data_IF_399113714012
#
_entry.id   IF_399113714012
#
_cell.length_a   1.000
_cell.length_b   1.000
_cell.length_c   1.000
_cell.angle_alpha   90.00
_cell.angle_beta   90.00
_cell.angle_gamma   90.00
#
_symmetry.space_group_name_H-M   'P 1'
#
loop_
_entity.id
_entity.type
_entity.pdbx_description
1 polymer ?
#
# COMPACT_ATOMS: atom_id res chain seq x y z
N UNK A 1 -29.02 -0.97 13.05
CA UNK A 1 -27.18 -0.78 13.83
C UNK A 1 -26.16 -1.01 12.16
N UNK A 2 -26.34 0.66 11.68
CA UNK A 2 -25.71 0.68 10.01
C UNK A 2 -24.31 0.70 10.17
N UNK A 3 -24.51 0.19 9.18
CA UNK A 3 -22.74 -0.67 8.78
C UNK A 3 -22.46 0.61 7.73
N UNK A 4 -22.62 1.91 8.25
CA UNK A 4 -21.58 2.87 7.36
C UNK A 4 -20.45 3.27 8.23
N UNK A 5 -19.29 2.35 8.14
CA UNK A 5 -17.71 2.28 8.00
C UNK A 5 -16.77 2.37 7.18
N UNK A 6 -17.33 2.33 5.83
CA UNK A 6 -16.75 2.33 4.72
C UNK A 6 -17.05 4.02 3.78
N UNK A 7 -15.99 4.08 3.45
CA UNK A 7 -15.50 5.50 2.95
C UNK A 7 -16.87 4.82 1.41
N UNK A 8 -17.92 6.11 0.89
CA UNK A 8 -19.16 5.99 0.09
C UNK A 8 -18.14 5.74 -1.43
N UNK A 9 -18.80 4.47 -1.82
CA UNK A 9 -18.46 3.88 -3.07
C UNK A 9 -18.00 4.96 -4.10
N UNK A 10 -18.50 5.65 -4.40
CA UNK A 10 -18.28 7.28 -5.48
C UNK A 10 -16.96 7.45 -5.06
N UNK A 11 -17.06 7.39 -3.59
CA UNK A 11 -15.20 8.35 -3.09
C UNK A 11 -13.94 6.98 -3.12
N UNK A 12 -14.03 5.93 -3.06
CA UNK A 12 -13.34 4.94 -3.58
C UNK A 12 -12.83 4.86 -5.08
N UNK A 13 -13.95 5.04 -5.78
CA UNK A 13 -13.89 5.00 -7.84
C UNK A 13 -12.85 6.20 -7.73
N UNK A 14 -13.13 7.72 -7.30
CA UNK A 14 -12.77 8.63 -7.71
C UNK A 14 -11.09 8.47 -7.02
N UNK A 15 -10.97 7.76 -5.83
CA UNK A 15 -9.25 7.68 -5.22
C UNK A 15 -8.65 6.86 -6.11
N UNK A 16 -9.29 5.85 -6.87
CA UNK A 16 -8.44 5.11 -7.71
C UNK A 16 -8.06 6.01 -8.90
N UNK A 17 -8.97 6.41 -9.92
CA UNK A 17 -8.97 7.18 -11.18
C UNK A 17 -7.56 8.32 -11.24
N UNK A 18 -7.34 9.05 -9.75
CA UNK A 18 -6.68 10.38 -9.82
C UNK A 18 -5.64 10.03 -8.76
N UNK A 19 -4.93 8.87 -8.36
CA UNK A 19 -3.78 7.86 -7.42
C UNK A 19 -3.02 7.96 -8.59
N UNK A 20 -2.10 8.67 -8.02
CA UNK A 20 -0.72 8.80 -9.56
C UNK A 20 0.08 7.23 -9.57
N UNK A 21 0.02 7.04 -8.11
CA UNK A 21 0.68 5.07 -8.66
C UNK A 21 -0.59 4.00 -8.88
N UNK A 22 -1.51 4.31 -8.79
CA UNK A 22 -2.51 3.74 -9.74
C UNK A 22 -2.50 4.01 -11.42
N UNK A 23 -2.26 5.39 -11.69
CA UNK A 23 -2.10 5.45 -13.10
C UNK A 23 -0.87 5.05 -13.72
N UNK A 24 0.47 4.78 -12.80
CA UNK A 24 1.68 4.79 -13.13
C UNK A 24 1.42 3.03 -13.14
N UNK A 25 1.09 2.13 -12.42
CA UNK A 25 0.69 0.32 -12.48
C UNK A 25 0.22 0.32 -13.64
N UNK A 26 -1.10 0.96 -13.64
CA UNK A 26 -2.00 0.75 -15.03
C UNK A 26 -1.12 0.69 -16.39
N UNK A 27 -0.62 1.70 -16.58
CA UNK A 27 0.55 2.35 -17.40
C UNK A 27 1.21 1.24 -17.61
N UNK A 28 1.91 0.49 -17.02
CA UNK A 28 2.89 -0.52 -16.88
C UNK A 28 2.43 -1.65 -16.93
N UNK A 29 1.07 -1.92 -16.58
CA UNK A 29 0.47 -3.32 -16.76
C UNK A 29 0.04 -3.16 -17.83
N UNK A 30 -0.24 -2.66 -19.23
CA UNK A 30 -0.99 -2.68 -20.14
C UNK A 30 0.02 -2.74 -21.10
N UNK A 31 1.37 -1.96 -20.79
CA UNK A 31 2.76 -2.54 -21.97
C UNK A 31 3.31 -4.18 -21.34
N UNK A 32 2.79 -4.78 -20.47
CA UNK A 32 3.06 -5.64 -20.11
C UNK A 32 4.48 -5.97 -19.19
N UNK A 33 4.14 -4.85 -18.10
CA UNK A 33 5.42 -4.88 -17.25
C UNK A 33 5.59 -6.05 -16.45
N UNK A 34 6.48 -6.96 -16.01
CA UNK A 34 6.34 -8.31 -15.71
C UNK A 34 6.35 -8.09 -14.28
N UNK A 35 7.76 -7.10 -13.77
CA UNK A 35 8.14 -7.36 -12.61
C UNK A 35 7.75 -5.56 -12.22
N UNK A 36 7.27 -5.46 -11.20
CA UNK A 36 7.29 -4.08 -10.00
C UNK A 36 7.23 -4.21 -9.41
N UNK A 37 8.43 -3.30 -8.45
CA UNK A 37 8.37 -2.97 -6.87
C UNK A 37 7.68 -1.71 -6.65
N UNK A 38 7.09 -1.75 -5.29
CA UNK A 38 6.53 -0.64 -4.98
C UNK A 38 7.32 -0.30 -3.66
N UNK A 39 7.33 0.97 -3.49
CA UNK A 39 7.69 1.73 -1.83
C UNK A 39 6.43 1.96 -1.38
N UNK A 40 5.88 1.29 -0.11
CA UNK A 40 4.42 1.45 0.19
C UNK A 40 4.99 1.50 1.85
N UNK A 41 4.10 2.31 2.39
CA UNK A 41 3.75 2.51 3.59
C UNK A 41 3.18 1.61 4.55
N UNK A 42 1.70 1.34 3.47
CA UNK A 42 0.33 0.70 4.03
C UNK A 42 0.50 -0.41 2.68
N UNK A 43 0.68 -1.15 2.75
CA UNK A 43 0.80 -2.58 1.54
C UNK A 43 -0.77 -3.19 1.41
N UNK A 44 -1.34 -2.95 2.63
CA UNK A 44 -2.92 -3.59 2.52
C UNK A 44 -3.74 -2.43 1.48
N UNK A 45 -3.51 -1.32 2.05
CA UNK A 45 -4.05 -0.34 1.23
C UNK A 45 -3.86 -0.30 -0.28
N UNK A 46 -2.02 -0.11 -0.61
CA UNK A 46 -1.51 -0.04 -1.62
C UNK A 46 -2.15 -1.25 -2.56
N UNK A 47 -2.29 -2.54 -2.10
CA UNK A 47 -2.79 -4.05 -3.01
C UNK A 47 -4.27 -3.50 -2.91
N UNK A 48 -5.36 -3.08 -2.46
CA UNK A 48 -6.47 -2.86 -2.38
C UNK A 48 -6.72 -1.57 -3.80
N UNK A 49 -5.76 -0.43 -3.32
CA UNK A 49 -5.98 0.61 -4.85
C UNK A 49 -5.40 -0.03 -5.81
N UNK A 50 -4.77 -0.59 -6.00
CA UNK A 50 -3.94 -1.36 -7.67
C UNK A 50 -4.97 -1.99 -8.22
N UNK A 51 -5.35 -3.03 -7.25
CA UNK A 51 -6.28 -3.82 -7.55
C UNK A 51 -7.59 -3.45 -8.68
N UNK A 52 -8.56 -2.35 -7.50
CA UNK A 52 -9.48 -1.61 -7.99
C UNK A 52 -8.94 -0.58 -9.30
N UNK A 53 -7.60 0.04 -9.54
CA UNK A 53 -7.39 0.76 -10.54
C UNK A 53 -7.49 -0.02 -11.66
N UNK A 54 -7.80 -1.39 -11.89
CA UNK A 54 -7.73 -2.54 -13.36
C UNK A 54 -9.25 -2.41 -12.94
N UNK A 55 -10.33 -2.64 -12.43
CA UNK A 55 -11.82 -2.41 -12.63
C UNK A 55 -12.38 -1.23 -13.63
N UNK A 56 -12.68 -1.92 -14.81
CA UNK A 56 -13.15 -0.68 -16.18
C UNK A 56 -14.38 -0.06 -15.19
N UNK A 57 -14.17 0.87 -14.59
CA UNK A 57 -15.22 1.88 -14.18
C UNK A 57 -16.57 2.26 -15.04
N UNK A 58 -16.28 2.23 -16.45
CA UNK A 58 -17.51 2.33 -16.91
C UNK A 58 -18.37 1.08 -17.30
N UNK A 59 -18.16 -0.18 -17.05
CA UNK A 59 -19.25 -1.08 -16.89
C UNK A 59 -18.74 -1.80 -15.47
N UNK A 60 -18.56 -1.02 -14.58
CA UNK A 60 -18.58 -1.31 -12.98
C UNK A 60 -20.22 -1.69 -12.61
N UNK A 61 -20.46 -2.12 -11.55
CA UNK A 61 -21.40 -2.95 -11.14
C UNK A 61 -21.63 -2.60 -9.88
N UNK A 62 -22.82 -2.40 -8.84
CA UNK A 62 -22.62 -2.86 -7.33
C UNK A 62 -21.94 -3.74 -6.99
N UNK A 63 -22.08 -4.97 -7.34
CA UNK A 63 -21.58 -5.84 -7.29
C UNK A 63 -19.60 -5.88 -7.25
N UNK A 64 -19.03 -5.09 -8.19
CA UNK A 64 -17.66 -4.80 -7.95
C UNK A 64 -17.53 -3.99 -7.10
N UNK A 65 -18.36 -3.26 -6.74
CA UNK A 65 -18.09 -1.84 -5.26
C UNK A 65 -18.32 -2.91 -4.04
N UNK A 66 -19.07 -4.29 -3.86
CA UNK A 66 -19.24 -4.97 -2.74
C UNK A 66 -17.65 -6.03 -2.15
N UNK A 67 -17.04 -5.88 -3.61
CA UNK A 67 -15.80 -6.43 -3.43
C UNK A 67 -14.43 -6.22 -3.20
N UNK A 68 -13.25 -6.53 -1.89
CA UNK A 68 -12.55 -5.46 -1.84
C UNK A 68 -11.55 -5.37 -2.51
N UNK A 69 -11.38 -6.40 -3.46
CA UNK A 69 -9.79 -6.27 -4.69
C UNK A 69 -11.01 -5.67 -6.48
N UNK A 70 -12.24 -5.96 -6.11
CA UNK A 70 -13.05 -5.25 -7.31
C UNK A 70 -12.99 -7.23 -8.06
N UNK A 71 -14.07 -7.26 -9.43
CA UNK A 71 -14.39 -8.14 -9.91
C UNK A 71 -13.49 -7.89 -10.75
N UNK A 72 -12.84 -9.02 -11.21
CA UNK A 72 -11.63 -9.04 -12.51
C UNK A 72 -11.69 -10.59 -13.17
N UNK A 73 -11.73 -10.86 -14.63
CA UNK A 73 -12.05 -11.97 -15.04
C UNK A 73 -10.75 -12.82 -15.28
N UNK A 74 -9.63 -12.12 -14.13
CA UNK A 74 -8.49 -13.18 -13.73
C UNK A 74 -7.63 -13.61 -12.48
N UNK A 75 -6.86 -14.46 -12.23
CA UNK A 75 -6.87 -14.20 -10.95
C UNK A 75 -5.97 -13.20 -10.18
N UNK A 76 -6.13 -12.87 -8.75
CA UNK A 76 -5.42 -11.94 -8.07
C UNK A 76 -5.05 -12.73 -6.72
N UNK A 77 -3.88 -12.60 -6.75
CA UNK A 77 -3.24 -13.20 -5.52
C UNK A 77 -2.52 -12.66 -4.46
N UNK A 78 -2.03 -12.79 -3.44
CA UNK A 78 -0.99 -12.42 -2.53
C UNK A 78 -0.01 -13.39 -1.76
N UNK A 79 1.27 -13.36 -1.85
CA UNK A 79 1.93 -13.99 -0.60
C UNK A 79 2.62 -13.41 0.62
N UNK A 80 2.94 -14.17 1.27
CA UNK A 80 3.72 -13.63 2.31
C UNK A 80 4.19 -14.93 3.45
N UNK A 81 5.17 -14.65 4.27
CA UNK A 81 6.38 -15.99 4.49
C UNK A 81 5.43 -16.73 5.30
N UNK A 82 4.34 -16.07 5.89
CA UNK A 82 3.23 -16.81 7.34
C UNK A 82 2.29 -17.25 7.01
N UNK A 83 1.86 -17.55 5.30
CA UNK A 83 0.63 -18.12 4.90
C UNK A 83 0.89 -18.30 3.40
N UNK A 84 1.76 -18.70 2.70
CA UNK A 84 2.38 -18.59 1.40
C UNK A 84 1.48 -17.92 0.50
N UNK A 85 0.82 -18.51 -0.76
CA UNK A 85 0.43 -17.97 -2.32
C UNK A 85 -1.39 -17.93 -1.24
N UNK A 86 -2.15 -17.00 -1.37
CA UNK A 86 -3.35 -16.76 -1.28
C UNK A 86 -3.75 -16.24 -2.23
N UNK A 87 -5.31 -16.64 -2.63
CA UNK A 87 -5.93 -15.98 -3.31
C UNK A 87 -7.07 -14.58 -3.04
N UNK A 88 -7.03 -13.68 -3.54
CA UNK A 88 -7.88 -12.87 -3.11
C UNK A 88 -9.15 -12.63 -4.00
N UNK A 89 -9.62 -12.64 -5.17
CA UNK A 89 -10.46 -13.21 -5.67
C UNK A 89 -11.21 -14.80 -6.08
N UNK A 90 -12.49 -14.29 -6.78
CA UNK A 90 -12.94 -15.78 -7.26
C UNK A 90 -11.90 -16.78 -7.99
N UNK A 91 -11.66 -16.17 -9.29
CA UNK A 91 -10.52 -16.54 -10.32
C UNK A 91 -9.16 -17.54 -9.38
N UNK A 92 -8.88 -16.05 -8.36
CA UNK A 92 -7.78 -16.65 -7.93
C UNK A 92 -8.18 -18.20 -6.94
N UNK A 93 -9.17 -18.27 -6.24
CA UNK A 93 -9.58 -19.18 -5.73
C UNK A 93 -10.13 -20.62 -6.61
N UNK A 94 -10.76 -20.23 -7.29
CA UNK A 94 -10.74 -21.52 -8.85
C UNK A 94 -9.27 -22.11 -8.85
N UNK A 95 -8.30 -20.73 -9.78
CA UNK A 95 -6.95 -21.18 -10.03
C UNK A 95 -6.04 -22.53 -9.02
N UNK A 96 -6.24 -21.57 -7.42
CA UNK A 96 -5.67 -22.48 -6.41
C UNK A 96 -6.42 -23.96 -6.25
N UNK A 97 -7.41 -24.29 -6.30
CA UNK A 97 -8.23 -25.23 -6.21
C UNK A 97 -7.83 -26.45 -6.82
N UNK A 98 -8.24 -26.27 -8.36
CA UNK A 98 -7.42 -26.62 -9.14
C UNK A 98 -6.04 -27.24 -9.41
N UNK A 99 -4.91 -26.31 -8.67
CA UNK A 99 -3.68 -26.90 -8.38
C UNK A 99 -3.00 -27.49 -6.74
N UNK A 100 -4.11 -27.86 -6.28
CA UNK A 100 -3.35 -28.59 -5.07
C UNK A 100 -4.22 -27.60 -3.78
N UNK A 101 -5.16 -26.87 -4.28
CA UNK A 101 -5.49 -26.53 -2.84
C UNK A 101 -4.90 -25.96 -1.55
N UNK A 102 -5.39 -26.26 -0.44
CA UNK A 102 -4.68 -25.52 1.20
C UNK A 102 -3.57 -26.69 0.86
N UNK A 103 -4.00 -27.69 0.44
CA UNK A 103 -2.51 -29.06 0.99
C UNK A 103 -1.06 -28.40 0.64
N UNK A 104 -1.41 -27.77 -0.69
CA UNK A 104 -0.04 -27.19 -1.08
C UNK A 104 -0.04 -25.15 -0.75
N UNK A 105 -0.62 -25.46 -0.11
CA UNK A 105 -0.51 -23.73 0.71
C UNK A 105 0.73 -23.97 1.57
N UNK A 106 1.17 -25.06 2.35
CA UNK A 106 1.75 -24.93 3.23
C UNK A 106 3.86 -25.24 2.40
N UNK A 107 3.64 -25.53 1.38
CA UNK A 107 5.00 -25.97 0.27
C UNK A 107 5.14 -24.49 -0.04
N UNK A 108 4.54 -23.43 -0.35
CA UNK A 108 4.65 -21.91 -0.74
C UNK A 108 4.75 -21.36 0.07
N UNK A 109 5.28 -21.44 1.18
CA UNK A 109 6.09 -20.56 1.98
C UNK A 109 7.14 -19.99 2.15
N UNK A 110 7.92 -21.18 1.53
CA UNK A 110 8.90 -21.19 1.15
C UNK A 110 9.10 -19.68 -0.31
N UNK A 111 9.64 -19.04 -0.41
CA UNK A 111 9.52 -17.92 -1.17
C UNK A 111 10.22 -18.67 -2.80
N UNK A 112 10.81 -19.48 -2.65
CA UNK A 112 11.59 -19.77 -3.91
C UNK A 112 10.71 -21.43 -4.58
N UNK A 113 10.06 -21.33 -4.21
CA UNK A 113 8.61 -22.33 -3.69
C UNK A 113 7.44 -21.77 -4.98
N UNK A 114 7.35 -20.54 -3.94
CA UNK A 114 6.33 -19.67 -4.26
C UNK A 114 6.02 -19.68 -5.92
N UNK A 115 7.73 -19.26 -6.70
CA UNK A 115 7.79 -18.52 -7.71
C UNK A 115 7.78 -19.86 -8.59
N UNK A 116 8.55 -21.02 -7.94
CA UNK A 116 7.63 -22.04 -8.83
C UNK A 116 6.73 -22.14 -9.42
N UNK A 117 5.73 -21.76 -8.14
CA UNK A 117 4.26 -21.81 -8.75
C UNK A 117 3.97 -21.15 -9.95
N UNK A 118 4.73 -20.19 -9.19
CA UNK A 118 4.11 -18.68 -9.93
C UNK A 118 4.51 -18.73 -11.47
N UNK A 119 5.41 -19.54 -11.97
CA UNK A 119 5.64 -19.96 -12.90
C UNK A 119 4.55 -20.42 -13.99
N UNK A 120 3.59 -21.46 -13.67
CA UNK A 120 2.57 -21.46 -13.96
C UNK A 120 0.92 -21.02 -14.05
N UNK A 121 1.10 -20.10 -13.85
CA UNK A 121 -0.13 -19.36 -13.54
C UNK A 121 -0.92 -18.74 -15.14
N UNK A 122 -2.14 -18.51 -14.68
CA UNK A 122 -3.15 -18.03 -16.07
C UNK A 122 -2.80 -17.09 -16.38
N UNK A 123 -2.90 -16.69 -17.85
CA UNK A 123 -2.47 -15.36 -17.91
C UNK A 123 -3.42 -14.61 -17.43
N UNK A 124 -2.54 -12.96 -17.47
CA UNK A 124 -3.10 -11.65 -16.85
C UNK A 124 -2.77 -12.04 -15.26
N UNK A 125 -2.74 -13.03 -14.49
CA UNK A 125 -2.73 -13.11 -12.80
C UNK A 125 -2.01 -12.02 -12.91
N UNK A 126 -2.23 -11.68 -11.56
CA UNK A 126 -1.43 -10.50 -10.37
C UNK A 126 -1.11 -11.07 -9.18
N UNK A 127 -0.09 -11.00 -9.00
CA UNK A 127 0.11 -11.94 -7.30
C UNK A 127 1.20 -10.28 -6.62
N UNK A 128 1.21 -10.09 -5.69
CA UNK A 128 1.37 -9.49 -4.66
C UNK A 128 2.17 -10.09 -3.92
N UNK A 129 3.95 -9.61 -3.72
CA UNK A 129 4.41 -10.11 -2.62
C UNK A 129 4.86 -9.03 -1.62
N UNK A 130 4.41 -9.57 -0.73
CA UNK A 130 4.71 -8.59 0.57
C UNK A 130 6.05 -8.96 1.29
N UNK A 131 6.42 -7.46 1.64
CA UNK A 131 7.80 -7.68 2.36
C UNK A 131 9.01 -8.33 1.01
N UNK A 132 8.48 -7.68 -0.23
CA UNK A 132 9.56 -8.42 -1.16
C UNK A 132 10.76 -8.06 -1.08
N UNK A 133 10.93 -6.59 -0.76
CA UNK A 133 12.60 -6.08 -0.42
C UNK A 133 13.59 -7.01 0.53
N UNK A 134 12.74 -7.89 1.49
CA UNK A 134 13.80 -8.80 2.29
C UNK A 134 14.19 -10.15 1.72
N UNK A 135 13.64 -10.50 0.55
CA UNK A 135 14.22 -11.76 -0.02
C UNK A 135 15.24 -10.99 -1.25
N UNK A 136 15.28 -10.12 -1.48
CA UNK A 136 16.36 -9.48 -2.73
C UNK A 136 17.77 -9.95 -2.31
N UNK A 137 18.02 -10.44 -1.27
CA UNK A 137 19.32 -11.20 -1.11
C UNK A 137 19.22 -12.43 -1.65
N UNK A 138 18.38 -13.39 -1.59
CA UNK A 138 18.36 -14.50 -1.61
C UNK A 138 18.54 -14.89 -3.08
N UNK A 139 19.56 -15.54 -3.76
CA UNK A 139 19.90 -16.23 -4.92
C UNK A 139 18.64 -17.07 -5.55
N UNK A 140 18.11 -17.88 -5.10
CA UNK A 140 16.48 -19.05 -5.21
C UNK A 140 15.35 -17.64 -5.75
N UNK A 141 15.39 -16.77 -5.00
CA UNK A 141 14.46 -15.96 -5.19
C UNK A 141 14.39 -14.81 -6.26
N UNK A 142 15.65 -14.19 -6.65
CA UNK A 142 16.05 -13.75 -7.39
C UNK A 142 15.61 -14.21 -8.77
N UNK A 143 16.15 -15.56 -8.96
CA UNK A 143 16.58 -16.43 -10.00
C UNK A 143 14.56 -16.86 -10.10
N UNK A 144 14.21 -17.19 -9.55
CA UNK A 144 12.56 -17.47 -9.51
C UNK A 144 12.07 -16.37 -10.12
N UNK A 145 12.63 -15.07 -9.50
CA UNK A 145 11.53 -13.89 -10.64
C UNK A 145 12.03 -13.35 -11.64
N UNK A 146 13.42 -13.60 -11.99
CA UNK A 146 14.08 -13.63 -13.44
C UNK A 146 13.44 -14.56 -14.69
N UNK A 147 13.00 -16.21 -13.84
CA UNK A 147 12.69 -17.20 -14.94
C UNK A 147 11.33 -16.44 -14.58
N UNK A 148 10.35 -15.76 -14.38
CA UNK A 148 9.07 -15.07 -14.17
C UNK A 148 8.66 -14.44 -15.36
N UNK A 149 9.80 -13.15 -15.65
CA UNK A 149 10.02 -12.00 -16.18
C UNK A 149 9.51 -12.24 -17.88
N UNK A 150 9.96 -13.36 -18.55
CA UNK A 150 9.36 -13.79 -19.95
C UNK A 150 8.39 -13.94 -20.02
N UNK A 151 8.01 -14.84 -19.19
CA UNK A 151 6.84 -15.46 -18.96
C UNK A 151 5.86 -14.54 -19.04
N UNK A 152 6.02 -14.14 -18.20
CA UNK A 152 4.80 -12.97 -17.28
C UNK A 152 4.82 -11.34 -18.49
N UNK A 153 5.83 -11.09 -19.27
CA UNK A 153 5.47 -10.54 -19.88
C UNK A 153 4.91 -10.84 -21.45
N UNK A 154 5.20 -11.90 -21.86
CA UNK A 154 4.00 -12.91 -23.08
C UNK A 154 2.67 -13.08 -22.31
N UNK A 155 2.68 -13.29 -20.86
CA UNK A 155 1.28 -13.79 -20.98
C UNK A 155 0.38 -12.64 -20.39
N UNK A 156 0.94 -11.48 -20.10
CA UNK A 156 0.16 -10.58 -19.75
C UNK A 156 0.37 -10.21 -17.66
N UNK A 157 1.14 -11.55 -17.01
CA UNK A 157 0.86 -11.55 -15.81
C UNK A 157 2.22 -10.35 -14.96
N UNK A 158 1.96 -9.79 -14.05
CA UNK A 158 2.37 -9.12 -13.16
C UNK A 158 2.74 -9.56 -11.49
N UNK A 159 4.24 -9.73 -11.11
CA UNK A 159 4.52 -9.76 -9.85
C UNK A 159 4.86 -8.18 -9.43
N UNK A 160 3.85 -7.86 -8.37
CA UNK A 160 4.48 -6.53 -7.38
C UNK A 160 4.61 -7.17 -5.96
N UNK A 161 5.83 -6.89 -6.30
CA UNK A 161 6.91 -6.60 -4.67
C UNK A 161 6.24 -5.63 -3.93
N UNK A 162 5.39 -5.62 -2.47
CA UNK A 162 5.44 -4.69 -1.64
C UNK A 162 6.75 -4.45 -0.41
N UNK A 163 6.82 -3.66 -0.23
CA UNK A 163 7.57 -3.16 0.45
C UNK A 163 8.14 -1.66 0.61
N UNK A 164 9.36 -1.71 1.07
CA UNK A 164 9.99 0.13 2.37
C UNK A 164 11.45 -0.38 1.47
N UNK A 165 11.90 0.36 0.87
CA UNK A 165 13.63 0.40 0.83
C UNK A 165 14.03 -0.15 -0.38
N UNK A 166 13.48 -0.27 -1.25
CA UNK A 166 14.04 -1.63 -2.30
C UNK A 166 15.41 -1.10 -2.49
N UNK A 167 16.30 -2.06 -2.54
CA UNK A 167 17.88 -2.37 -3.34
C UNK A 167 17.88 -3.20 -4.03
N UNK A 168 17.11 -2.90 -5.75
CA UNK A 168 17.43 -3.91 -6.91
C UNK A 168 18.92 -4.30 -6.95
N UNK A 169 19.21 -6.09 -6.91
CA UNK A 169 20.16 -6.54 -6.93
C UNK A 169 20.48 -6.18 -8.90
N UNK A 170 21.72 -6.67 -9.24
CA UNK A 170 22.47 -5.95 -10.50
C UNK A 170 21.30 -6.72 -11.49
N UNK A 171 21.19 -8.06 -11.72
CA UNK A 171 20.41 -8.97 -12.61
C UNK A 171 18.94 -8.50 -12.50
N UNK A 172 18.89 -7.57 -11.45
CA UNK A 172 16.98 -7.26 -11.66
C UNK A 172 16.54 -6.05 -11.72
N UNK A 173 17.65 -5.36 -11.93
CA UNK A 173 17.94 -3.33 -11.75
C UNK A 173 17.20 -2.94 -13.21
N UNK A 174 17.16 -3.30 -13.96
CA UNK A 174 16.55 -3.22 -15.74
C UNK A 174 15.39 -3.69 -16.00
N UNK A 175 14.70 -4.68 -15.25
CA UNK A 175 13.81 -5.38 -15.58
C UNK A 175 12.34 -5.33 -13.98
N UNK A 176 13.01 -4.97 -13.21
CA UNK A 176 12.09 -4.24 -12.53
C UNK A 176 11.41 -2.99 -12.06
N UNK A 177 10.64 -2.37 -12.49
CA UNK A 177 9.88 -0.77 -12.18
C UNK A 177 9.56 -0.77 -11.01
N UNK A 178 10.58 0.19 -10.50
CA UNK A 178 10.26 0.46 -8.99
C UNK A 178 9.36 2.34 -9.02
N UNK A 179 8.47 1.46 -8.05
CA UNK A 179 7.03 2.89 -8.15
C UNK A 179 6.79 3.38 -6.56
N UNK A 180 6.95 4.80 -6.36
CA UNK A 180 6.52 4.79 -4.87
C UNK A 180 5.23 5.39 -4.87
N UNK A 181 4.73 4.89 -3.34
CA UNK A 181 3.63 5.43 -3.56
C UNK A 181 4.01 7.00 -2.78
N UNK A 182 2.96 7.88 -3.36
CA UNK A 182 3.11 9.28 -2.71
C UNK A 182 2.38 9.06 -1.29
N UNK A 183 3.15 10.31 -0.77
CA UNK A 183 2.45 10.53 1.00
C UNK A 183 0.74 11.65 0.54
N UNK A 184 0.27 10.91 1.60
CA UNK A 184 -1.39 11.76 1.80
C UNK A 184 -1.15 13.37 1.47
N UNK A 185 -1.68 13.82 0.22
CA UNK A 185 -1.62 15.34 0.15
C UNK A 185 -2.67 16.03 1.34
N UNK A 186 -2.77 17.71 1.05
CA UNK A 186 -3.01 18.45 2.59
C UNK A 186 -5.10 18.30 2.78
N UNK A 187 -5.39 17.89 1.17
CA UNK A 187 -6.65 17.42 0.98
C UNK A 187 -7.47 16.31 1.72
N UNK A 188 -6.33 15.11 1.24
CA UNK A 188 -6.62 13.82 1.67
C UNK A 188 -6.29 13.51 3.36
N UNK A 189 -5.36 14.59 3.57
CA UNK A 189 -5.28 14.22 5.28
C UNK A 189 -6.54 15.42 6.08
N UNK A 190 -6.84 16.11 5.38
CA UNK A 190 -8.04 16.71 5.77
C UNK A 190 -9.22 16.30 5.91
N UNK A 191 -9.73 14.89 5.06
CA UNK A 191 -10.37 13.95 4.35
C UNK A 191 -10.25 13.20 6.11
N UNK A 192 -9.18 12.68 6.31
CA UNK A 192 -8.91 11.42 7.14
C UNK A 192 -9.27 11.71 8.65
N UNK A 193 -8.63 13.21 8.91
CA UNK A 193 -9.04 13.75 9.90
C UNK A 193 -10.73 14.17 10.46
N UNK A 194 -11.66 14.52 9.23
CA UNK A 194 -12.87 14.50 9.27
C UNK A 194 -13.74 12.90 9.59
N UNK A 195 -13.42 12.37 8.72
CA UNK A 195 -13.14 10.82 8.86
C UNK A 195 -13.44 10.13 10.38
N UNK A 196 -12.33 10.52 10.94
CA UNK A 196 -11.95 9.90 12.44
C UNK A 196 -12.86 10.96 13.08
N UNK A 197 -12.75 11.75 12.78
CA UNK A 197 -13.57 12.66 14.26
C UNK A 197 -15.15 12.44 14.02
N UNK A 198 -15.70 12.38 12.61
CA UNK A 198 -17.52 11.98 12.61
C UNK A 198 -17.63 10.21 12.91
N UNK A 199 -16.22 9.27 13.14
CA UNK A 199 -16.34 7.94 13.33
C UNK A 199 -16.21 8.09 14.99
N UNK A 200 -15.67 8.93 15.74
CA UNK A 200 -15.64 9.01 17.17
C UNK A 200 -16.87 10.39 17.61
N UNK A 201 -17.70 10.03 16.67
CA UNK A 201 -18.87 11.39 17.13
C UNK A 201 -18.50 12.67 17.62
N UNK A 202 -17.17 13.07 17.36
CA UNK A 202 -16.83 14.08 18.07
C UNK A 202 -17.01 15.49 17.06
N UNK A 203 -16.72 16.73 17.59
CA UNK A 203 -17.45 17.74 16.76
C UNK A 203 -16.48 18.17 15.68
N UNK A 204 -16.33 18.40 14.54
CA UNK A 204 -15.67 19.35 13.80
C UNK A 204 -14.66 20.53 14.44
N UNK A 205 -13.83 20.69 14.34
CA UNK A 205 -12.76 21.72 15.02
C UNK A 205 -13.17 23.04 13.66
N UNK A 206 -12.63 24.16 14.32
CA UNK A 206 -12.92 25.47 13.60
C UNK A 206 -11.45 25.57 12.11
N UNK A 207 -12.18 25.71 11.02
CA UNK A 207 -11.37 25.76 10.20
C UNK A 207 -9.73 26.42 10.25
N UNK A 208 -9.08 27.25 11.26
CA UNK A 208 -7.90 27.38 11.90
C UNK A 208 -7.26 25.94 12.36
N UNK A 209 -8.03 25.82 13.60
CA UNK A 209 -7.63 24.23 13.91
C UNK A 209 -7.58 23.22 13.30
N UNK A 210 -8.49 22.92 12.48
CA UNK A 210 -8.30 22.24 11.29
C UNK A 210 -6.83 21.87 10.11
N UNK A 211 -6.75 23.37 9.94
CA UNK A 211 -5.43 23.69 9.06
C UNK A 211 -4.41 23.41 9.96
N UNK A 212 -3.89 23.42 11.08
CA UNK A 212 -2.90 23.00 11.89
C UNK A 212 -3.21 21.87 12.29
N UNK A 213 -3.77 21.20 12.36
CA UNK A 213 -4.14 19.77 12.30
C UNK A 213 -4.07 18.90 10.84
N UNK A 214 -4.01 19.32 9.97
CA UNK A 214 -2.99 19.16 8.52
C UNK A 214 -1.78 19.16 8.76
N UNK A 215 -1.46 20.29 9.12
CA UNK A 215 0.20 21.01 9.19
C UNK A 215 0.62 19.46 10.06
N UNK A 216 0.33 19.11 11.64
CA UNK A 216 0.55 18.29 12.10
C UNK A 216 0.75 16.81 11.38
N UNK A 217 -0.28 16.54 10.46
CA UNK A 217 -0.19 15.20 9.87
C UNK A 217 0.70 15.15 8.54
N UNK A 218 1.11 16.27 8.04
CA UNK A 218 1.72 16.61 7.12
C UNK A 218 2.97 15.41 6.72
N UNK A 219 3.79 14.77 6.23
CA UNK A 219 4.52 13.75 5.96
C UNK A 219 4.68 12.47 6.79
N UNK A 220 3.37 12.18 6.92
CA UNK A 220 2.85 10.97 7.67
C UNK A 220 1.81 10.33 6.55
N UNK A 221 2.24 8.66 6.37
CA UNK A 221 1.89 8.11 5.79
C UNK A 221 0.18 8.01 6.06
N UNK A 222 -1.02 7.61 5.48
CA UNK A 222 -2.46 7.74 5.79
C UNK A 222 -2.63 6.94 6.79
N UNK A 223 -2.53 5.66 7.12
CA UNK A 223 -2.69 4.66 8.58
C UNK A 223 -2.20 5.44 9.40
N UNK A 224 -0.92 5.99 9.15
CA UNK A 224 -0.33 6.63 10.80
C UNK A 224 -1.19 7.74 10.89
N UNK A 225 -1.28 8.61 10.04
CA UNK A 225 -1.82 9.89 10.19
C UNK A 225 -3.09 9.61 10.77
N UNK A 226 -4.36 8.35 10.31
CA UNK A 226 -5.66 8.02 10.73
C UNK A 226 -5.21 7.49 12.53
N UNK A 227 -3.87 6.77 12.64
CA UNK A 227 -3.48 6.11 14.09
C UNK A 227 -3.21 7.20 15.24
N UNK A 228 -2.79 8.09 14.92
CA UNK A 228 -2.51 10.17 15.49
C UNK A 228 -3.14 10.57 15.57
N UNK A 229 -4.13 11.00 14.81
CA UNK A 229 -5.48 11.54 15.17
C UNK A 229 -6.45 10.75 16.15
N UNK A 230 -6.66 9.50 15.89
CA UNK A 230 -7.33 9.05 16.92
C UNK A 230 -6.76 8.96 18.24
N UNK A 231 -5.00 9.22 18.37
CA UNK A 231 -5.00 8.89 19.85
C UNK A 231 -4.73 9.94 20.22
N UNK A 232 -4.94 11.21 19.50
CA UNK A 232 -4.86 12.67 19.59
C UNK A 232 -6.39 13.23 20.23
N UNK A 233 -7.56 12.21 19.84
CA UNK A 233 -8.92 12.81 20.42
C UNK A 233 -9.26 12.86 21.81
N UNK A 234 -10.03 13.87 22.03
CA UNK A 234 -10.36 13.69 23.76
C UNK A 234 -12.07 14.14 23.57
N UNK A 235 -12.60 13.95 24.83
CA UNK A 235 -14.01 14.51 25.02
C UNK A 235 -14.38 16.10 24.48
N UNK A 236 -13.46 16.80 24.77
CA UNK A 236 -13.56 17.71 24.32
C UNK A 236 -13.37 18.07 22.19
N UNK A 237 -12.86 17.41 21.76
CA UNK A 237 -12.40 17.14 20.64
C UNK A 237 -10.84 16.47 20.38
N UNK A 238 -10.61 17.39 18.95
CA UNK A 238 -9.04 17.17 18.18
C UNK A 238 -7.68 17.86 19.44
N UNK A 239 -7.16 16.80 19.89
CA UNK A 239 -5.84 18.29 20.76
C UNK A 239 -4.94 18.00 19.52
N UNK A 240 -4.39 19.12 19.05
CA UNK A 240 -3.74 19.65 17.97
C UNK A 240 -2.10 19.38 18.77
N UNK A 241 -1.98 19.88 19.51
CA UNK A 241 -0.66 19.73 20.45
C UNK A 241 -0.47 18.56 21.10
N UNK A 242 -1.12 17.68 21.12
CA UNK A 242 -0.68 16.40 21.29
C UNK A 242 -0.34 15.73 20.19
N UNK A 243 -1.18 16.45 18.97
CA UNK A 243 -0.81 15.49 17.56
C UNK A 243 0.63 16.04 16.75
N UNK A 244 1.07 17.45 17.10
CA UNK A 244 2.23 17.54 17.01
C UNK A 244 3.25 17.31 18.34
N UNK A 245 3.38 16.97 19.11
CA UNK A 245 4.15 16.22 20.52
C UNK A 245 4.41 14.74 19.09
N UNK A 246 3.33 13.92 18.90
CA UNK A 246 3.27 12.90 18.33
C UNK A 246 4.29 12.71 17.02
N UNK A 247 3.58 13.82 16.50
CA UNK A 247 4.93 14.22 15.13
C UNK A 247 6.31 13.85 15.51
N UNK A 248 6.59 15.13 16.36
CA UNK A 248 7.88 14.99 17.11
C UNK A 248 8.35 13.68 17.29
N UNK A 249 7.67 12.79 18.23
CA UNK A 249 8.47 11.57 18.46
C UNK A 249 8.38 10.35 17.46
N UNK A 250 7.93 10.21 16.21
CA UNK A 250 8.31 9.53 14.77
C UNK A 250 9.25 10.86 14.47
N UNK A 251 9.29 11.57 14.25
CA UNK A 251 10.61 11.91 13.42
C UNK A 251 12.10 11.87 14.46
N UNK A 252 11.91 11.74 15.61
CA UNK A 252 13.18 11.65 16.63
C UNK A 252 13.03 10.13 16.72
N UNK A 253 12.28 9.10 16.64
CA UNK A 253 12.59 7.80 16.07
C UNK A 253 13.11 7.45 14.93
N UNK A 254 13.12 8.47 13.91
CA UNK A 254 13.77 8.39 12.73
C UNK A 254 15.10 8.32 12.86
N UNK A 255 15.96 7.32 11.94
CA UNK A 255 17.69 7.01 12.26
C UNK A 255 18.44 8.55 11.56
N UNK A 256 18.53 9.29 12.12
CA UNK A 256 20.04 10.74 11.27
C UNK A 256 18.67 11.72 11.14
N UNK A 257 17.61 11.67 11.93
CA UNK A 257 16.30 12.89 12.37
C UNK A 257 16.65 13.12 13.35
N UNK A 258 16.19 14.57 14.61
CA UNK A 258 16.61 15.12 15.40
C UNK A 258 15.00 16.23 15.13
N UNK A 259 14.21 16.66 15.93
CA UNK A 259 14.29 17.62 15.90
C UNK A 259 14.16 18.58 17.26
N UNK A 260 14.87 19.60 16.14
CA UNK A 260 15.25 20.41 17.45
C UNK A 260 14.29 21.64 17.84
N UNK A 261 14.27 21.90 19.23
CA UNK A 261 13.26 22.14 20.40
C UNK A 261 13.28 23.42 20.51
N UNK A 262 13.94 24.16 20.25
CA UNK A 262 14.40 25.43 20.83
C UNK A 262 15.46 25.64 21.41
N UNK A 263 16.04 27.13 21.95
CA UNK A 263 16.37 27.04 23.78
C UNK A 263 18.14 27.66 23.37
N UNK A 264 18.87 27.15 22.71
CA UNK A 264 20.05 27.75 22.58
C UNK A 264 19.77 29.28 21.73
N UNK A 265 20.34 30.45 22.77
CA UNK A 265 20.26 31.47 21.99
C UNK A 265 21.33 31.79 21.25
N UNK A 266 21.64 32.40 20.86
CA UNK A 266 22.80 32.66 19.58
C UNK A 266 23.79 32.84 20.47
N UNK A 267 23.50 33.64 21.58
CA UNK A 267 24.94 34.14 22.91
C UNK A 267 25.68 32.91 22.79
N UNK A 268 25.09 31.80 22.58
CA UNK A 268 25.71 29.94 23.33
C UNK A 268 26.46 29.64 22.09
N UNK A 269 26.42 30.29 21.13
CA UNK A 269 27.38 29.55 19.80
C UNK A 269 28.40 30.25 20.22
N UNK A 270 29.53 30.10 21.20
CA UNK A 270 30.33 30.55 21.13
C UNK A 270 31.84 29.99 20.00
N UNK A 271 32.44 30.23 19.40
CA UNK A 271 33.12 30.26 18.48
C UNK A 271 33.63 31.54 17.61
N UNK A 272 34.88 32.21 18.27
CA UNK A 272 35.41 32.77 17.76
C UNK A 272 37.12 32.67 18.33
#
# INVERSE_FOLDING_TARGET
MDHDLLPSETKRIHMSEQYPLAIDFRTARNVSVPLIAVNSLDPAATMRALAWSLVNVASASQADTDNEFGLHAFPIRKWDIGHGLIPLNEEGKNWHTQNGGPSKQNTTINPAEALRVLEKVPQRTLTFILNGHRYLSNDFFIQGLWNCRDLYKTNGSTIVLLGIGFKMPPELANDVVLLNEPLPTATQLESIIKEQLSAASLPLPDPATLAKAVDATLGLGAFTAEQEVARSMQASGLNVDKLWERKRQIIDATPGLSVWRGGSSYAQIGGV
#
